data_IF_284014713631
#
_entry.id   IF_284014713631
#
_cell.length_a   1.000
_cell.length_b   1.000
_cell.length_c   1.000
_cell.angle_alpha   90.00
_cell.angle_beta   90.00
_cell.angle_gamma   90.00
#
_symmetry.space_group_name_H-M   'P 1'
#
loop_
_entity.id
_entity.type
_entity.pdbx_description
1 polymer ?
#
# COMPACT_ATOMS: atom_id res chain seq x y z
N UNK A 1 16.28 31.78 -28.61
CA UNK A 1 16.56 30.35 -28.86
C UNK A 1 14.94 29.64 -28.36
N UNK A 2 13.72 29.84 -28.71
CA UNK A 2 12.66 29.31 -27.89
C UNK A 2 12.32 27.59 -28.25
N UNK A 3 12.42 26.99 -27.22
CA UNK A 3 11.72 25.70 -27.72
C UNK A 3 10.59 25.72 -28.12
N UNK A 4 9.72 24.86 -28.70
CA UNK A 4 8.86 24.66 -28.94
C UNK A 4 8.40 23.64 -28.50
N UNK A 5 7.21 24.02 -27.38
CA UNK A 5 5.98 23.03 -27.20
C UNK A 5 5.78 21.73 -28.24
N UNK A 6 5.96 20.62 -27.81
CA UNK A 6 5.63 19.45 -29.62
C UNK A 6 4.22 18.96 -28.64
N UNK A 7 3.29 20.06 -27.77
CA UNK A 7 2.08 19.17 -27.12
C UNK A 7 0.66 19.43 -28.53
N UNK A 8 0.81 18.03 -29.15
CA UNK A 8 -0.57 18.28 -30.06
C UNK A 8 -1.54 18.45 -29.53
N UNK A 9 -2.44 19.18 -30.00
CA UNK A 9 -3.93 19.79 -29.26
C UNK A 9 -4.89 18.81 -28.90
N UNK A 10 -5.73 18.78 -27.88
CA UNK A 10 -7.12 17.47 -27.84
C UNK A 10 -7.79 17.28 -28.76
N UNK A 11 -7.80 16.19 -29.32
CA UNK A 11 -9.22 15.82 -30.17
C UNK A 11 -10.87 15.74 -29.49
N UNK A 12 -11.56 16.26 -29.65
CA UNK A 12 -13.03 16.26 -29.01
C UNK A 12 -13.47 15.04 -29.14
N UNK A 13 -13.60 14.85 -27.76
CA UNK A 13 -14.18 13.22 -27.25
C UNK A 13 -12.89 12.71 -26.32
N UNK A 14 -12.01 12.87 -26.15
CA UNK A 14 -10.52 12.72 -25.84
C UNK A 14 -10.79 13.24 -24.58
N UNK A 15 -10.98 11.99 -23.32
CA UNK A 15 -10.51 12.57 -21.85
C UNK A 15 -9.43 12.28 -22.03
N UNK A 16 -8.26 12.87 -21.00
CA UNK A 16 -7.20 12.13 -20.56
C UNK A 16 -5.80 12.37 -21.65
N UNK A 17 -4.33 12.96 -20.76
CA UNK A 17 -3.58 13.57 -21.31
C UNK A 17 -2.73 12.38 -22.77
N UNK A 18 -2.25 13.01 -23.62
CA UNK A 18 -2.47 12.23 -25.25
C UNK A 18 -0.91 11.48 -24.93
N UNK A 19 -0.18 11.77 -24.03
CA UNK A 19 1.03 11.48 -23.86
C UNK A 19 1.13 9.82 -22.78
N UNK A 20 0.07 10.01 -22.64
CA UNK A 20 -0.21 8.82 -20.86
C UNK A 20 0.32 9.16 -19.76
N UNK A 21 0.08 8.60 -18.71
CA UNK A 21 0.58 8.13 -17.64
C UNK A 21 2.82 8.58 -17.75
N UNK A 22 2.66 9.86 -17.76
CA UNK A 22 4.28 10.11 -17.91
C UNK A 22 5.45 8.73 -17.55
N UNK A 23 6.04 7.67 -18.44
CA UNK A 23 6.35 6.55 -17.96
C UNK A 23 7.86 6.81 -17.49
N UNK A 24 8.25 7.21 -16.16
CA UNK A 24 9.66 7.10 -15.75
C UNK A 24 9.46 7.98 -14.41
N UNK A 25 8.65 8.25 -13.90
CA UNK A 25 8.78 8.22 -12.11
C UNK A 25 9.04 7.08 -11.14
N UNK A 26 8.79 5.93 -11.79
CA UNK A 26 9.30 4.48 -11.39
C UNK A 26 11.03 4.26 -11.01
N UNK A 27 12.09 5.11 -12.01
CA UNK A 27 13.05 4.84 -12.11
C UNK A 27 13.62 6.31 -10.79
N UNK A 28 13.15 7.29 -10.62
CA UNK A 28 13.40 8.11 -9.89
C UNK A 28 13.19 7.78 -8.38
N UNK A 29 11.59 7.28 -7.90
CA UNK A 29 11.45 6.42 -6.78
C UNK A 29 12.19 5.71 -6.49
N UNK A 30 12.03 4.77 -7.20
CA UNK A 30 13.49 3.72 -7.36
C UNK A 30 14.66 3.81 -6.61
N UNK A 31 15.39 4.95 -7.39
CA UNK A 31 16.71 5.67 -7.27
C UNK A 31 16.81 6.47 -5.92
N UNK A 32 15.57 7.14 -5.94
CA UNK A 32 15.87 7.88 -4.11
C UNK A 32 15.31 6.79 -2.51
N UNK A 33 14.86 5.92 -3.31
CA UNK A 33 14.33 4.63 -2.02
C UNK A 33 15.95 3.90 -2.38
N UNK A 34 16.42 3.35 -2.81
CA UNK A 34 17.43 2.42 -3.10
C UNK A 34 18.58 3.36 -2.00
N UNK A 35 19.24 4.99 -2.81
CA UNK A 35 20.31 5.16 -2.57
C UNK A 35 19.65 5.99 -0.91
N UNK A 36 18.71 6.30 -0.55
CA UNK A 36 18.91 6.30 1.12
C UNK A 36 18.34 5.49 1.94
N UNK A 37 18.59 4.20 1.33
CA UNK A 37 18.16 3.18 2.24
C UNK A 37 16.68 2.88 3.02
N UNK A 38 16.30 3.03 2.25
CA UNK A 38 14.32 3.24 1.99
C UNK A 38 13.81 4.36 2.43
N UNK A 39 14.59 5.68 2.34
CA UNK A 39 14.12 6.81 2.64
C UNK A 39 14.85 7.06 4.10
N UNK A 40 15.27 6.12 4.97
CA UNK A 40 15.92 6.47 5.78
C UNK A 40 16.46 7.74 6.39
N UNK A 41 17.60 7.84 5.35
CA UNK A 41 18.43 9.13 5.10
C UNK A 41 17.09 10.63 5.47
N UNK A 42 16.71 10.74 4.50
CA UNK A 42 15.40 11.70 4.42
C UNK A 42 14.86 12.02 5.78
N UNK A 43 14.62 11.07 6.21
CA UNK A 43 13.63 11.01 7.84
C UNK A 43 14.70 11.86 8.99
N UNK A 44 16.22 10.91 8.59
CA UNK A 44 17.47 11.61 9.51
C UNK A 44 17.29 13.07 9.43
N UNK A 45 17.55 13.10 8.18
CA UNK A 45 17.68 15.15 7.66
C UNK A 45 16.58 15.58 8.07
N UNK A 46 15.26 15.62 8.18
CA UNK A 46 14.19 16.20 8.32
C UNK A 46 14.05 15.86 10.04
N UNK A 47 14.66 15.28 10.65
CA UNK A 47 14.58 15.28 11.94
C UNK A 47 15.62 15.87 12.61
N UNK A 48 16.88 16.17 11.78
CA UNK A 48 17.60 17.13 12.13
C UNK A 48 17.55 18.69 12.04
N UNK A 49 16.40 19.06 11.15
CA UNK A 49 16.12 20.22 10.51
C UNK A 49 14.98 20.54 11.88
N UNK A 50 14.08 19.28 12.13
CA UNK A 50 13.29 19.65 13.20
C UNK A 50 13.66 19.93 14.72
N UNK A 51 15.01 19.86 15.04
CA UNK A 51 15.64 20.11 16.04
C UNK A 51 16.44 21.21 16.02
N UNK A 52 16.27 21.85 14.82
CA UNK A 52 17.30 22.94 14.28
C UNK A 52 18.76 22.91 14.46
N UNK A 53 19.32 21.47 14.16
CA UNK A 53 20.55 21.25 13.45
C UNK A 53 20.58 20.87 12.04
N UNK A 54 21.80 21.65 11.25
CA UNK A 54 21.39 21.83 10.33
C UNK A 54 21.88 19.79 9.69
N UNK A 55 21.58 19.30 9.07
CA UNK A 55 22.01 18.26 8.27
C UNK A 55 23.08 18.11 7.35
N UNK A 56 24.07 17.22 7.32
CA UNK A 56 25.08 17.44 6.78
C UNK A 56 24.91 17.10 4.91
N UNK A 57 24.29 17.33 4.25
CA UNK A 57 24.01 17.75 3.01
C UNK A 57 25.82 18.04 2.24
N UNK A 58 25.98 17.15 1.72
CA UNK A 58 27.72 17.38 0.88
C UNK A 58 26.96 18.45 -0.45
N UNK A 59 27.69 19.58 0.23
CA UNK A 59 27.67 20.89 0.00
C UNK A 59 28.51 20.70 -1.35
N UNK A 60 27.45 21.02 -2.66
CA UNK A 60 28.69 20.80 -4.23
C UNK A 60 29.98 21.55 -3.52
N UNK A 61 30.94 20.70 -4.54
CA UNK A 61 32.47 20.97 -4.45
C UNK A 61 32.40 22.75 -4.53
N UNK A 62 32.58 23.35 -3.55
CA UNK A 62 32.86 25.06 -3.90
C UNK A 62 32.53 25.59 -2.86
N UNK A 63 31.34 25.46 -2.18
CA UNK A 63 30.14 26.41 -0.92
C UNK A 63 30.66 25.73 0.54
N UNK A 64 31.67 26.33 1.33
CA UNK A 64 31.73 26.07 2.87
C UNK A 64 30.48 26.67 3.07
N UNK A 65 29.71 25.37 4.46
CA UNK A 65 29.18 25.82 5.10
C UNK A 65 29.08 26.97 6.02
N UNK A 66 28.12 28.08 6.06
CA UNK A 66 28.45 29.36 6.38
C UNK A 66 28.29 28.99 8.00
N UNK A 67 29.54 29.24 8.87
CA UNK A 67 29.84 29.54 10.28
C UNK A 67 28.28 29.43 11.40
N UNK A 68 27.51 30.18 10.37
CA UNK A 68 26.35 30.83 11.17
C UNK A 68 24.86 30.36 10.41
N UNK A 69 25.00 28.93 9.99
CA UNK A 69 23.68 28.18 9.43
C UNK A 69 22.81 28.02 10.28
N UNK A 70 22.36 28.76 11.02
CA UNK A 70 21.13 28.08 11.97
C UNK A 70 19.85 27.65 11.03
N UNK A 71 19.27 26.99 11.32
CA UNK A 71 18.02 26.30 10.48
C UNK A 71 17.10 27.37 10.62
N UNK A 72 16.63 28.37 9.56
CA UNK A 72 15.04 28.70 10.25
C UNK A 72 13.68 28.49 10.54
N UNK A 73 13.26 28.92 11.48
CA UNK A 73 11.91 28.53 12.54
C UNK A 73 11.15 27.99 11.36
N UNK A 74 10.61 28.51 9.97
CA UNK A 74 10.34 28.20 9.05
C UNK A 74 10.12 26.80 8.68
N UNK A 75 11.84 26.53 8.30
CA UNK A 75 12.20 25.02 7.56
C UNK A 75 12.16 24.37 8.46
N UNK A 76 11.98 24.67 10.36
CA UNK A 76 11.78 23.62 11.60
C UNK A 76 10.67 23.31 11.37
N UNK A 77 9.83 24.27 11.49
CA UNK A 77 7.89 23.73 11.46
C UNK A 77 7.67 23.10 9.92
N UNK A 78 8.11 23.42 8.92
CA UNK A 78 8.36 22.75 7.57
C UNK A 78 8.18 21.20 7.96
N UNK A 79 9.70 20.85 8.32
CA UNK A 79 10.23 19.64 8.95
C UNK A 79 9.16 19.18 9.66
N UNK A 80 8.73 19.23 10.62
CA UNK A 80 7.92 18.93 11.20
C UNK A 80 6.34 18.52 10.81
N UNK A 81 5.60 19.59 9.89
CA UNK A 81 4.73 19.22 9.48
C UNK A 81 4.96 18.19 8.49
N UNK A 82 5.73 17.89 7.82
CA UNK A 82 6.87 17.04 6.41
C UNK A 82 6.48 15.45 7.74
N UNK A 83 6.70 15.34 8.67
CA UNK A 83 6.93 14.43 9.71
C UNK A 83 5.72 14.04 10.30
N UNK A 84 4.68 14.79 10.27
CA UNK A 84 3.32 14.49 11.01
C UNK A 84 2.68 13.87 9.98
N UNK A 85 2.75 14.49 8.48
CA UNK A 85 1.67 14.39 7.46
C UNK A 85 1.96 12.46 7.37
N UNK A 86 3.48 12.16 7.56
CA UNK A 86 4.40 10.86 7.09
C UNK A 86 3.97 9.63 7.91
N UNK A 87 4.02 10.40 9.57
CA UNK A 87 4.77 9.03 10.49
C UNK A 87 3.92 9.06 10.96
N UNK A 88 2.63 9.72 11.73
CA UNK A 88 1.27 9.43 12.24
C UNK A 88 -0.03 8.33 11.44
N UNK A 89 0.46 8.38 9.48
CA UNK A 89 -0.42 7.71 8.97
C UNK A 89 -1.76 8.01 8.83
N UNK A 90 -2.34 7.97 7.61
CA UNK A 90 -4.05 8.26 7.59
C UNK A 90 -4.70 7.61 8.97
N UNK A 91 -5.93 8.52 9.41
CA UNK A 91 -6.57 7.35 10.30
C UNK A 91 -7.00 6.21 9.28
N UNK A 92 -6.92 5.11 10.51
CA UNK A 92 -7.96 3.80 9.30
C UNK A 92 -8.97 4.22 9.16
N UNK A 93 -9.03 3.61 7.70
CA UNK A 93 -10.39 3.93 7.19
C UNK A 93 -11.45 3.07 7.87
N UNK A 94 -12.47 3.55 7.91
CA UNK A 94 -13.92 3.22 8.95
C UNK A 94 -14.10 2.41 7.56
N UNK A 95 -13.81 0.80 7.55
CA UNK A 95 -14.73 -0.18 7.30
C UNK A 95 -15.82 -0.10 7.61
N UNK A 96 -17.17 0.64 6.65
CA UNK A 96 -18.50 0.01 7.32
C UNK A 96 -18.61 -1.56 7.12
N UNK A 97 -18.11 -2.47 7.73
CA UNK A 97 -18.24 -3.69 7.33
C UNK A 97 -20.13 -4.46 7.81
N UNK A 98 -20.88 -3.81 6.86
CA UNK A 98 -22.35 -4.26 6.87
C UNK A 98 -22.13 -5.77 7.36
N UNK A 99 -21.86 -6.16 8.57
CA UNK A 99 -22.37 -7.21 9.15
C UNK A 99 -23.90 -7.57 9.38
N UNK A 100 -24.31 -8.48 8.47
CA UNK A 100 -25.73 -8.61 8.57
C UNK A 100 -25.60 -9.55 9.94
N UNK A 101 -27.30 -9.56 10.74
CA UNK A 101 -26.87 -10.50 12.02
C UNK A 101 -27.26 -11.56 11.40
N UNK A 102 -27.68 -11.61 10.14
CA UNK A 102 -28.74 -13.10 9.47
C UNK A 102 -28.01 -13.55 8.14
N UNK A 103 -26.25 -13.53 8.14
CA UNK A 103 -26.15 -14.27 7.21
C UNK A 103 -25.64 -15.75 7.85
N UNK A 104 -26.70 -16.12 7.79
CA UNK A 104 -26.50 -17.90 8.62
C UNK A 104 -25.57 -18.69 7.51
N UNK A 105 -24.36 -18.64 7.37
CA UNK A 105 -23.78 -19.71 6.15
C UNK A 105 -24.58 -20.86 5.99
N UNK A 106 -24.69 -20.97 4.51
CA UNK A 106 -25.65 -22.53 4.19
C UNK A 106 -27.41 -22.03 4.52
N UNK A 107 -27.99 -20.58 4.78
CA UNK A 107 -29.40 -20.19 4.85
C UNK A 107 -30.20 -21.21 4.34
N UNK A 108 -29.95 -21.94 2.88
CA UNK A 108 -30.08 -22.68 1.66
C UNK A 108 -30.50 -24.19 2.62
N UNK A 109 -29.70 -24.63 3.47
CA UNK A 109 -29.81 -25.86 4.26
C UNK A 109 -30.28 -25.68 5.89
N UNK A 110 -31.00 -26.86 6.06
CA UNK A 110 -31.78 -26.65 7.06
C UNK A 110 -30.65 -27.40 8.81
N UNK A 111 -31.01 -26.82 9.28
CA UNK A 111 -29.87 -27.47 10.70
C UNK A 111 -29.82 -28.95 10.81
N UNK A 112 -30.81 -29.87 10.56
CA UNK A 112 -30.90 -31.19 9.89
C UNK A 112 -29.93 -31.51 9.07
N UNK A 113 -29.89 -31.11 7.65
CA UNK A 113 -29.07 -31.47 7.16
C UNK A 113 -27.40 -30.29 6.97
N UNK A 114 -27.46 -29.81 7.88
CA UNK A 114 -26.30 -29.22 8.51
C UNK A 114 -25.82 -30.58 9.29
N UNK A 115 -26.22 -31.21 10.55
CA UNK A 115 -26.24 -32.18 11.06
C UNK A 115 -25.69 -33.47 10.57
N UNK A 116 -26.45 -33.77 9.41
CA UNK A 116 -26.25 -35.12 8.50
C UNK A 116 -24.96 -34.62 7.77
N UNK A 117 -24.48 -33.30 7.39
CA UNK A 117 -22.79 -33.49 6.68
C UNK A 117 -21.94 -33.48 7.57
N UNK A 118 -22.55 -33.10 8.59
CA UNK A 118 -21.27 -33.34 10.01
C UNK A 118 -20.80 -34.72 10.55
N UNK A 119 -22.05 -35.51 10.30
CA UNK A 119 -22.24 -37.00 10.69
C UNK A 119 -21.79 -37.89 10.08
N UNK A 120 -21.68 -37.62 8.76
CA UNK A 120 -21.02 -38.26 7.53
C UNK A 120 -19.75 -38.02 7.57
N UNK A 121 -19.58 -37.07 7.23
CA UNK A 121 -17.58 -36.42 7.55
C UNK A 121 -17.12 -37.07 8.65
N UNK A 122 -17.74 -37.30 10.00
CA UNK A 122 -16.85 -37.95 10.87
C UNK A 122 -16.95 -39.05 10.48
N UNK A 123 -18.09 -40.18 9.83
CA UNK A 123 -18.00 -41.19 9.56
C UNK A 123 -16.95 -41.55 8.27
N UNK A 124 -16.63 -40.86 7.55
CA UNK A 124 -15.74 -40.93 6.77
C UNK A 124 -13.98 -40.77 7.22
N UNK A 125 -14.40 -39.80 8.35
CA UNK A 125 -12.92 -40.15 9.12
C UNK A 125 -12.74 -41.05 9.48
N UNK A 126 -13.66 -41.76 10.07
CA UNK A 126 -13.56 -42.81 10.93
C UNK A 126 -13.14 -44.44 10.09
N UNK A 127 -13.30 -43.78 8.94
CA UNK A 127 -13.53 -45.06 8.28
C UNK A 127 -14.24 -45.81 7.99
N UNK A 128 -16.04 -45.63 8.53
CA UNK A 128 -16.54 -46.84 8.40
C UNK A 128 -17.62 -46.45 7.05
N UNK A 129 -17.29 -44.95 6.53
CA UNK A 129 -18.04 -44.39 5.43
C UNK A 129 -18.14 -45.36 4.34
N UNK A 130 -19.39 -45.45 3.47
CA UNK A 130 -19.24 -46.29 2.17
C UNK A 130 -19.13 -45.29 1.45
N UNK A 131 -17.48 -45.41 0.83
CA UNK A 131 -17.24 -44.81 -0.88
C UNK A 131 -17.86 -45.68 -1.92
N UNK A 132 -18.35 -44.43 -2.43
CA UNK A 132 -19.47 -44.90 -4.02
C UNK A 132 -18.40 -44.15 -5.15
N UNK A 133 -17.74 -44.57 -5.99
CA UNK A 133 -17.41 -44.49 -7.29
C UNK A 133 -18.20 -43.59 -7.98
N UNK A 134 -17.46 -42.41 -9.32
CA UNK A 134 -18.27 -41.97 -10.12
C UNK A 134 -19.02 -42.50 -10.68
N UNK A 135 -18.89 -43.75 -10.52
CA UNK A 135 -20.31 -44.80 -11.59
C UNK A 135 -21.38 -45.32 -10.68
N UNK A 136 -21.15 -44.84 -8.72
CA UNK A 136 -22.08 -44.85 -8.57
C UNK A 136 -22.14 -46.58 -7.86
N UNK A 137 -21.23 -46.97 -7.60
CA UNK A 137 -20.70 -48.54 -7.27
C UNK A 137 -20.36 -48.43 -6.15
N UNK A 138 -20.40 -49.39 -4.86
CA UNK A 138 -19.52 -49.26 -3.73
C UNK A 138 -18.39 -49.81 -3.72
N UNK A 139 -17.11 -48.73 -3.42
CA UNK A 139 -15.90 -49.18 -3.01
C UNK A 139 -16.05 -50.16 -2.07
N UNK A 140 -15.59 -51.09 -1.55
CA UNK A 140 -15.09 -51.83 -0.73
C UNK A 140 -13.59 -51.72 -0.49
N UNK A 141 -12.65 -51.53 0.50
CA UNK A 141 -11.77 -51.98 0.49
C UNK A 141 -10.92 -52.79 0.54
#
# INVERSE_FOLDING_TARGET
MTTANDLSPWQPGQSGNPSGRPKGTRDLAGYVLESTGGGRELIDSLLSLARGILPNVAVQEGHRPRKDQQVRPADQWKAIEMLLDRGFGRSPQQLDIARSVSDRPFANLSDEMLMLLVGNAEQLEEGNGVVIDGDGQVVTE
#
